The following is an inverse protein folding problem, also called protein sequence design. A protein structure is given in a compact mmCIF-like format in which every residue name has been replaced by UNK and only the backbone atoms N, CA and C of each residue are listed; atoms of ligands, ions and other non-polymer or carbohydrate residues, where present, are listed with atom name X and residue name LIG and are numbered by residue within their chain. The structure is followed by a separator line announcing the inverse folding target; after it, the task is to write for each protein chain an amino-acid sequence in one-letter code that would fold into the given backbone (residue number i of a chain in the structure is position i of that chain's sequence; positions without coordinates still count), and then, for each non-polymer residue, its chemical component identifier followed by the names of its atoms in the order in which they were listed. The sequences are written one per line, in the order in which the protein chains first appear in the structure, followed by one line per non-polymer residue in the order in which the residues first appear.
data_IF_070107646074
#
_entry.id   IF_070107646074
#
_cell.length_a   1.000
_cell.length_b   1.000
_cell.length_c   1.000
_cell.angle_alpha   90.00
_cell.angle_beta   90.00
_cell.angle_gamma   90.00
#
_symmetry.space_group_name_H-M   'P 1'
#
loop_
_entity.id
_entity.type
_entity.pdbx_description
1 polymer ?
#
# COMPACT_ATOMS: atom_id res chain seq x y z
N UNK A 1 4.91 -2.92 7.35
CA UNK A 1 5.14 -4.04 6.23
C UNK A 1 5.17 -3.75 4.77
N UNK A 2 6.05 -4.01 3.82
CA UNK A 2 6.14 -3.49 2.36
C UNK A 2 5.00 -4.64 1.42
N UNK A 3 4.33 -4.46 1.17
CA UNK A 3 3.52 -5.19 -0.09
C UNK A 3 3.84 -4.80 -1.57
N UNK A 4 4.29 -5.77 -2.59
CA UNK A 4 4.37 -5.33 -4.05
C UNK A 4 2.92 -5.63 -4.76
N UNK A 5 2.63 -4.81 -5.72
CA UNK A 5 1.69 -4.90 -5.63
C UNK A 5 1.44 -4.50 -7.35
N UNK A 6 0.79 -5.58 -8.20
CA UNK A 6 0.63 -5.55 -10.09
C UNK A 6 -0.37 -4.15 -9.99
N UNK A 7 -0.40 -4.29 -12.01
CA UNK A 7 -1.39 -3.72 -12.63
C UNK A 7 -2.52 -4.17 -11.97
N UNK A 8 -2.84 -4.61 -11.58
CA UNK A 8 -4.11 -5.39 -10.99
C UNK A 8 -4.58 -4.31 -9.67
N UNK A 9 -3.85 -4.44 -9.11
CA UNK A 9 -3.76 -3.98 -7.55
C UNK A 9 -3.78 -4.95 -7.00
N UNK A 10 -3.23 -6.13 -7.01
CA UNK A 10 -3.21 -7.31 -6.38
C UNK A 10 -1.67 -7.21 -5.96
N UNK A 11 -1.82 -8.23 -4.29
CA UNK A 11 -0.57 -8.25 -3.98
C UNK A 11 0.01 -9.05 -4.53
N UNK A 12 1.18 -9.60 -5.01
CA UNK A 12 2.14 -10.04 -5.51
C UNK A 12 3.80 -10.37 -4.87
N UNK A 13 4.08 -11.62 -5.31
CA UNK A 13 5.58 -12.12 -4.33
C UNK A 13 6.74 -10.62 -4.57
N UNK A 14 7.63 -10.78 -3.78
CA UNK A 14 9.21 -10.06 -3.78
C UNK A 14 9.64 -9.79 -5.42
N UNK A 15 9.36 -8.77 -5.71
CA UNK A 15 10.12 -8.64 -6.79
C UNK A 15 9.64 -8.45 -8.35
N UNK A 16 8.77 -9.41 -8.13
CA UNK A 16 7.35 -9.18 -9.57
C UNK A 16 6.96 -7.84 -9.69
N UNK A 17 6.43 -6.93 -9.10
CA UNK A 17 6.55 -5.62 -9.33
C UNK A 17 7.47 -4.39 -9.25
N UNK A 18 7.37 -3.87 -10.12
CA UNK A 18 8.18 -2.27 -9.97
C UNK A 18 7.29 -1.37 -8.37
N UNK A 19 6.15 -1.20 -8.26
CA UNK A 19 5.21 -0.55 -7.31
C UNK A 19 5.46 -1.13 -6.21
N UNK A 20 5.34 -0.96 -4.98
CA UNK A 20 4.73 -1.48 -3.51
C UNK A 20 4.40 -0.53 -2.58
N UNK A 21 3.41 -0.67 -1.42
CA UNK A 21 2.96 -0.08 -0.63
C UNK A 21 3.32 -0.23 0.25
N UNK A 22 4.51 0.67 1.47
CA UNK A 22 4.91 0.61 2.90
C UNK A 22 3.59 0.66 3.49
N UNK A 23 3.10 -0.14 4.59
CA UNK A 23 2.30 -0.26 5.13
C UNK A 23 2.56 -0.19 6.70
N UNK A 24 2.45 0.94 7.37
CA UNK A 24 2.57 1.07 9.21
C UNK A 24 1.23 1.17 9.28
N UNK A 25 1.79 0.50 10.54
CA UNK A 25 -0.20 0.14 11.61
C UNK A 25 0.28 1.39 12.74
N UNK A 26 1.15 2.16 13.01
CA UNK A 26 1.37 2.92 14.02
C UNK A 26 1.74 4.42 13.19
N UNK A 27 1.74 5.62 13.86
CA UNK A 27 1.72 6.65 13.66
C UNK A 27 3.18 6.98 13.51
N UNK A 28 3.90 6.40 15.16
CA UNK A 28 5.67 7.10 15.04
C UNK A 28 6.90 6.42 13.98
N UNK A 29 5.67 4.97 13.25
CA UNK A 29 6.63 4.29 12.35
C UNK A 29 6.46 4.83 11.00
N UNK A 30 4.96 5.29 10.86
CA UNK A 30 4.45 6.14 9.55
C UNK A 30 5.49 7.11 9.33
N UNK A 31 5.72 8.86 10.33
CA UNK A 31 6.72 9.78 10.48
C UNK A 31 7.84 9.36 10.25
N UNK A 32 8.37 8.55 10.61
CA UNK A 32 9.53 8.11 10.68
C UNK A 32 10.11 7.47 9.31
N UNK A 33 9.08 6.94 8.52
CA UNK A 33 9.24 6.08 7.21
C UNK A 33 9.24 7.36 6.09
N UNK A 34 7.80 8.80 6.69
CA UNK A 34 7.60 9.56 5.77
C UNK A 34 9.00 10.71 5.90
N UNK A 35 9.51 10.92 7.06
CA UNK A 35 10.74 11.85 7.20
C UNK A 35 12.02 11.17 6.24
N UNK A 36 12.43 9.40 6.55
CA UNK A 36 13.63 8.93 5.87
C UNK A 36 13.01 9.08 4.52
N UNK A 37 12.10 8.96 3.63
CA UNK A 37 11.78 8.68 2.42
C UNK A 37 11.43 10.05 1.41
N UNK A 38 11.54 11.04 2.32
CA UNK A 38 11.27 12.15 1.71
C UNK A 38 11.86 12.77 0.21
N UNK A 39 12.97 12.45 -0.12
CA UNK A 39 14.00 12.58 -1.08
C UNK A 39 14.06 10.97 -2.34
N UNK A 40 13.42 10.17 -1.66
CA UNK A 40 13.30 8.97 -2.87
C UNK A 40 12.06 9.22 -4.20
N UNK A 41 12.77 9.28 -5.17
CA UNK A 41 11.92 9.94 -6.48
C UNK A 41 11.09 8.44 -6.40
N UNK A 42 9.75 9.05 -7.02
CA UNK A 42 8.16 8.34 -7.12
C UNK A 42 7.95 7.70 -5.67
N UNK A 43 8.54 8.36 -4.56
CA UNK A 43 7.72 8.15 -3.59
C UNK A 43 6.58 9.13 -3.26
N UNK A 44 5.49 8.70 -2.77
CA UNK A 44 4.06 8.99 -2.64
C UNK A 44 3.58 8.55 -1.15
N UNK A 45 2.95 9.78 -0.53
CA UNK A 45 2.44 9.81 0.71
C UNK A 45 0.60 9.37 0.88
N UNK A 46 0.42 8.33 0.72
CA UNK A 46 -0.95 8.14 0.67
C UNK A 46 -1.97 8.25 2.45
N UNK A 47 -3.04 9.07 2.43
CA UNK A 47 -3.71 9.08 3.82
C UNK A 47 -4.97 9.05 3.78
N UNK A 48 -5.95 9.15 4.95
CA UNK A 48 -6.88 8.40 5.09
C UNK A 48 -7.79 10.18 5.12
N UNK A 49 -8.59 10.45 4.73
CA UNK A 49 -9.45 11.30 4.55
C UNK A 49 -8.52 12.67 5.01
N UNK A 50 -7.29 12.57 4.39
CA UNK A 50 -6.49 14.14 4.51
C UNK A 50 -6.01 14.90 3.43
N UNK A 51 -6.25 15.85 3.16
CA UNK A 51 -5.65 16.99 1.95
C UNK A 51 -3.87 17.24 2.12
N UNK A 52 -3.57 16.44 3.17
CA UNK A 52 -2.22 17.03 3.46
C UNK A 52 -1.35 15.68 3.04
N UNK A 53 -1.57 14.99 1.81
CA UNK A 53 -0.79 14.26 1.21
C UNK A 53 -0.58 14.07 -0.05
N UNK A 54 -0.05 13.80 -0.77
CA UNK A 54 -0.22 13.09 -2.11
C UNK A 54 -1.44 12.42 -2.32
N UNK A 55 -1.92 11.67 -2.04
CA UNK A 55 -2.86 10.44 -2.22
C UNK A 55 -4.37 10.63 -1.12
N UNK A 56 -5.33 11.37 -1.39
CA UNK A 56 -6.12 11.36 -0.40
C UNK A 56 -7.14 10.16 -0.70
N UNK A 57 -7.22 9.14 -0.09
CA UNK A 57 -8.52 8.10 -0.02
C UNK A 57 -9.34 8.02 1.03
N UNK A 58 -10.79 7.58 0.95
CA UNK A 58 -11.74 7.68 1.89
C UNK A 58 -11.88 5.79 2.23
N UNK A 59 -11.59 5.01 1.28
CA UNK A 59 -11.78 3.62 1.50
C UNK A 59 -10.70 3.17 1.14
N UNK A 60 -9.84 1.83 1.00
CA UNK A 60 -8.75 1.01 0.59
C UNK A 60 -8.84 0.59 -0.70
N UNK A 61 -9.96 0.60 -1.08
CA UNK A 61 -10.22 0.26 -2.59
C UNK A 61 -10.00 1.77 -3.40
N UNK A 62 -10.53 2.66 -3.02
CA UNK A 62 -9.48 4.09 -3.70
C UNK A 62 -8.38 4.03 -3.91
N UNK A 63 -7.68 3.29 -3.31
CA UNK A 63 -5.83 3.28 -3.85
C UNK A 63 -5.74 2.33 -5.00
N UNK A 64 -6.53 2.10 -5.25
CA UNK A 64 -6.34 0.74 -6.77
C UNK A 64 -6.28 2.34 -8.06
N UNK A 65 -6.71 3.30 -7.40
CA UNK A 65 -7.19 4.34 -8.61
C UNK A 65 -5.71 5.27 -8.47
N UNK A 66 -4.88 5.18 -7.76
CA UNK A 66 -3.28 5.84 -7.45
C UNK A 66 -2.43 5.33 -8.90
N UNK A 67 -2.17 6.21 -9.20
CA UNK A 67 -1.21 6.10 -10.97
C UNK A 67 -0.16 6.72 -10.17
N UNK A 68 1.32 6.76 -11.08
CA UNK A 68 2.54 7.10 -11.01
C UNK A 68 3.40 7.56 -9.68
N UNK A 69 3.21 6.32 -8.98
CA UNK A 69 4.16 6.12 -8.08
C UNK A 69 4.76 4.85 -8.14
N UNK A 70 5.62 4.44 -7.40
CA UNK A 70 6.83 3.40 -7.29
C UNK A 70 7.29 3.04 -5.95
N UNK A 71 6.65 3.86 -4.76
CA UNK A 71 6.47 3.67 -3.37
C UNK A 71 5.57 4.73 -3.06
N UNK A 72 4.49 3.86 -2.10
CA UNK A 72 3.41 4.53 -1.50
C UNK A 72 3.39 4.17 0.23
N UNK A 73 3.69 5.38 0.69
CA UNK A 73 3.49 4.65 2.12
C UNK A 73 2.17 5.36 2.38
N UNK A 74 1.60 4.49 3.53
CA UNK A 74 0.26 4.36 4.15
C UNK A 74 0.04 4.00 5.38
N UNK A 75 -0.81 4.54 6.64
CA UNK A 75 -1.34 4.55 7.49
C UNK A 75 -2.28 3.67 7.66
N UNK A 76 -2.33 2.23 7.94
CA UNK A 76 -3.21 1.16 8.01
C UNK A 76 -2.99 0.03 8.87
N UNK A 77 -3.83 -1.06 8.83
CA UNK A 77 -3.98 -2.16 9.83
C UNK A 77 -3.65 -3.22 8.50
N UNK A 78 -2.52 -3.89 9.11
CA UNK A 78 -1.91 -5.31 8.09
C UNK A 78 -3.06 -5.66 7.83
N UNK A 79 -4.39 -6.43 8.52
CA UNK A 79 -5.01 -7.44 7.72
C UNK A 79 -6.16 -7.14 7.64
N UNK A 80 -6.21 -5.84 7.08
CA UNK A 80 -7.37 -4.93 6.42
C UNK A 80 -6.83 -4.58 5.33
N UNK A 81 -5.54 -4.20 5.05
CA UNK A 81 -4.67 -4.41 3.75
C UNK A 81 -4.90 -5.35 3.13
N UNK A 82 -4.30 -6.71 3.59
CA UNK A 82 -4.05 -7.59 2.97
C UNK A 82 -5.33 -7.97 2.66
N UNK A 83 -6.51 -7.65 3.34
CA UNK A 83 -7.78 -8.70 3.22
C UNK A 83 -8.39 -7.62 1.74
N UNK A 84 -8.03 -6.45 1.56
CA UNK A 84 -8.36 -5.63 0.67
C UNK A 84 -7.94 -6.17 -1.08
N UNK A 85 -6.14 -6.49 -0.85
CA UNK A 85 -5.52 -6.25 -1.98
C UNK A 85 -5.24 -7.80 -2.17
N UNK A 86 -5.21 -8.90 -1.51
CA UNK A 86 -4.98 -9.73 -1.50
C UNK A 86 -5.80 -10.71 -3.00
N UNK A 87 -4.99 -11.33 -3.52
CA UNK A 87 -5.06 -12.01 -5.11
C UNK A 87 -6.19 -13.22 -4.70
N UNK A 88 -7.71 -13.10 -4.79
CA UNK A 88 -8.23 -14.14 -4.62
C UNK A 88 -8.39 -15.37 -5.41
N UNK A 89 -7.32 -15.10 -6.40
CA UNK A 89 -7.08 -16.57 -7.11
C UNK A 89 -6.19 -17.57 -6.76
N UNK A 90 -5.33 -16.78 -5.24
CA UNK A 90 -4.81 -17.77 -4.57
C UNK A 90 -5.46 -18.46 -3.18
N UNK A 91 -7.00 -18.09 -3.39
CA UNK A 91 -7.73 -19.10 -2.22
C UNK A 91 -8.11 -20.27 -3.17
N UNK A 92 -7.23 -21.37 -2.97
CA UNK A 92 -7.64 -22.54 -3.08
C UNK A 92 -8.47 -22.57 -2.11
N UNK A 93 -9.92 -23.12 -1.95
CA UNK A 93 -10.54 -23.49 -0.89
C UNK A 93 -9.87 -24.43 0.02
N UNK A 94 -9.37 -24.52 0.90
CA UNK A 94 -9.08 -25.58 1.71
C UNK A 94 -10.29 -26.62 1.79
N UNK A 95 -10.00 -27.58 1.27
CA UNK A 95 -11.15 -28.73 1.15
C UNK A 95 -10.79 -29.65 2.08
N UNK A 96 -10.01 -29.00 3.08
CA UNK A 96 -9.84 -29.96 4.68
C UNK A 96 -10.59 -28.70 5.67
#
# INVERSE_FOLDING_TARGET
KIYFIDDKFEITPFGSSSQAFIVSNNQNTFEFWKEKFKNIKDFKIASKNSLFCDFSYNQLSDLRKLKNFKYCLILENYDIFEQEFENKENQTPSLF
#
